data_IF_075896923569
#
_entry.id   IF_075896923569
#
_cell.length_a   1.000
_cell.length_b   1.000
_cell.length_c   1.000
_cell.angle_alpha   90.00
_cell.angle_beta   90.00
_cell.angle_gamma   90.00
#
_symmetry.space_group_name_H-M   'P 1'
#
loop_
_entity.id
_entity.type
_entity.pdbx_description
1 polymer ?
#
# COMPACT_ATOMS: atom_id res chain seq x y z
N UNK A 1 2.64 -26.05 -0.90
CA UNK A 1 3.67 -26.07 -0.03
C UNK A 1 4.24 -24.94 -0.79
N UNK A 2 4.52 -23.63 0.42
CA UNK A 2 5.28 -22.48 -0.34
C UNK A 2 6.62 -22.29 -0.38
N UNK A 3 7.25 -22.11 -1.03
CA UNK A 3 8.51 -21.83 -1.04
C UNK A 3 9.02 -20.61 -1.44
N UNK A 4 10.06 -19.92 -0.57
CA UNK A 4 10.89 -18.81 -0.43
C UNK A 4 11.20 -18.56 -1.87
N UNK A 5 11.04 -17.15 -2.61
CA UNK A 5 11.87 -16.81 -3.57
C UNK A 5 12.58 -15.70 -3.02
N UNK A 6 13.60 -15.45 -3.03
CA UNK A 6 14.36 -13.97 -2.42
C UNK A 6 14.34 -12.93 -3.90
N UNK A 7 13.81 -12.16 -3.83
CA UNK A 7 14.43 -10.80 -4.53
C UNK A 7 15.92 -10.42 -5.20
N UNK A 8 16.08 -10.54 -6.25
CA UNK A 8 17.43 -10.03 -6.59
C UNK A 8 17.28 -8.51 -6.52
N UNK A 9 18.65 -8.00 -6.36
CA UNK A 9 19.29 -6.63 -6.48
C UNK A 9 18.45 -5.96 -7.92
N UNK A 10 18.37 -6.61 -9.11
CA UNK A 10 18.07 -6.39 -10.12
C UNK A 10 16.53 -5.63 -10.39
N UNK A 11 15.92 -7.28 -10.00
CA UNK A 11 13.88 -6.86 -9.54
C UNK A 11 14.12 -5.46 -8.13
N UNK A 12 14.90 -5.21 -7.40
CA UNK A 12 14.24 -3.88 -6.67
C UNK A 12 14.76 -2.91 -7.34
N UNK A 13 15.65 -2.55 -8.08
CA UNK A 13 16.30 -1.89 -8.98
C UNK A 13 15.27 -1.74 -9.65
N UNK A 14 14.70 -2.42 -10.83
CA UNK A 14 13.61 -2.52 -11.92
C UNK A 14 12.06 -1.50 -11.09
N UNK A 15 11.77 -2.43 -9.98
CA UNK A 15 10.39 -1.61 -9.51
C UNK A 15 10.91 -0.21 -8.76
N UNK A 16 11.78 -0.27 -8.39
CA UNK A 16 11.96 0.88 -7.93
C UNK A 16 12.09 2.29 -9.51
N UNK A 17 12.95 1.89 -10.03
CA UNK A 17 12.38 2.80 -11.55
C UNK A 17 11.32 3.26 -12.19
N UNK A 18 10.31 1.61 -12.35
CA UNK A 18 9.09 1.88 -12.23
C UNK A 18 8.20 2.61 -11.65
N UNK A 19 8.12 2.85 -10.16
CA UNK A 19 7.45 2.82 -9.42
C UNK A 19 8.10 4.33 -8.93
N UNK A 20 9.12 5.17 -9.44
CA UNK A 20 9.63 6.16 -9.72
C UNK A 20 8.70 7.22 -8.12
N UNK A 21 8.89 8.27 -8.29
CA UNK A 21 9.01 8.85 -7.35
C UNK A 21 7.49 8.63 -6.68
N UNK A 22 7.34 8.44 -4.90
CA UNK A 22 5.71 7.94 -4.50
C UNK A 22 4.86 8.92 -4.33
N UNK A 23 5.46 10.18 -3.80
CA UNK A 23 4.59 11.54 -4.04
C UNK A 23 4.01 12.03 -5.35
N UNK A 24 4.51 11.96 -6.28
CA UNK A 24 4.02 12.35 -7.66
C UNK A 24 3.12 11.32 -8.10
N UNK A 25 3.10 10.15 -8.07
CA UNK A 25 1.63 8.98 -8.02
C UNK A 25 1.82 7.99 -7.25
N UNK A 26 1.01 8.00 -6.14
CA UNK A 26 0.47 7.09 -5.02
C UNK A 26 0.26 5.25 -5.81
N UNK A 27 -0.52 5.97 -6.53
CA UNK A 27 -1.38 4.72 -7.48
C UNK A 27 0.03 3.73 -7.86
N UNK A 28 0.80 4.36 -8.89
CA UNK A 28 1.45 3.71 -9.69
C UNK A 28 2.86 2.89 -8.67
N UNK A 29 2.58 3.36 -7.19
CA UNK A 29 3.73 2.17 -6.54
C UNK A 29 2.77 1.12 -5.76
N UNK A 30 1.31 1.51 -5.84
CA UNK A 30 0.08 0.43 -5.22
C UNK A 30 0.13 -0.43 -6.19
N UNK A 31 0.00 -0.60 -7.65
CA UNK A 31 0.13 -1.41 -8.61
C UNK A 31 1.70 -2.06 -8.60
N UNK A 32 2.61 -1.31 -8.62
CA UNK A 32 3.73 -2.31 -8.54
C UNK A 32 4.45 -3.15 -7.38
N UNK A 33 3.71 -2.52 -6.45
CA UNK A 33 3.30 -3.33 -4.90
C UNK A 33 1.99 -4.76 -5.00
N UNK A 34 1.03 -4.62 -5.85
CA UNK A 34 0.07 -5.71 -6.53
C UNK A 34 1.01 -6.35 -7.03
N UNK A 35 1.55 -5.59 -8.16
CA UNK A 35 2.42 -7.15 -9.13
C UNK A 35 3.09 -7.72 -8.23
N UNK A 36 4.24 -7.33 -7.40
CA UNK A 36 5.26 -8.37 -6.39
C UNK A 36 4.64 -8.90 -5.31
N UNK A 37 3.08 -8.66 -4.87
CA UNK A 37 2.31 -9.71 -4.41
C UNK A 37 1.82 -10.39 -4.99
N UNK A 38 1.25 -10.40 -6.21
CA UNK A 38 0.77 -11.62 -7.16
C UNK A 38 1.54 -12.33 -7.72
N UNK A 39 2.61 -11.81 -7.80
CA UNK A 39 3.97 -12.94 -8.71
C UNK A 39 5.02 -13.26 -7.93
N UNK A 40 5.06 -13.06 -6.51
CA UNK A 40 6.46 -13.63 -5.78
C UNK A 40 5.52 -13.52 -4.02
N UNK A 41 4.42 -13.54 -3.71
CA UNK A 41 4.29 -13.61 -2.77
C UNK A 41 5.02 -13.21 -1.47
N UNK A 42 5.26 -12.32 -0.96
CA UNK A 42 6.29 -12.23 -0.26
C UNK A 42 5.99 -11.95 1.33
N UNK A 43 6.51 -12.25 2.18
CA UNK A 43 6.65 -12.62 3.57
C UNK A 43 6.84 -11.52 4.05
N UNK A 44 6.49 -11.08 5.28
CA UNK A 44 6.71 -9.48 6.23
C UNK A 44 7.88 -8.97 6.25
N UNK A 45 8.98 -9.83 6.07
CA UNK A 45 9.98 -9.29 5.99
C UNK A 45 10.39 -8.83 4.19
N UNK A 46 9.47 -9.51 3.51
CA UNK A 46 10.07 -9.32 1.92
C UNK A 46 9.18 -7.78 1.89
N UNK A 47 8.22 -7.76 2.48
CA UNK A 47 7.25 -6.41 2.38
C UNK A 47 7.90 -5.23 3.18
N UNK A 48 8.89 -5.57 4.22
CA UNK A 48 10.02 -4.27 4.41
C UNK A 48 11.04 -4.22 4.16
N UNK A 49 11.41 -5.18 2.96
CA UNK A 49 12.60 -4.60 2.02
C UNK A 49 11.93 -4.04 0.85
N UNK A 50 10.33 -4.29 0.50
CA UNK A 50 9.86 -3.53 -0.81
C UNK A 50 9.64 -2.20 -0.13
N UNK A 51 9.03 -2.05 0.80
CA UNK A 51 8.88 -0.71 1.47
C UNK A 51 10.02 0.07 1.01
N UNK A 52 11.18 -0.41 1.79
CA UNK A 52 12.71 0.10 1.81
C UNK A 52 13.31 0.60 0.97
N UNK A 53 12.71 0.29 -0.01
CA UNK A 53 12.91 0.21 -1.52
C UNK A 53 12.35 1.53 -2.32
N UNK A 54 10.69 1.25 -2.70
CA UNK A 54 9.96 1.97 -3.40
C UNK A 54 9.97 3.71 -2.74
N UNK A 55 9.80 3.47 -1.03
CA UNK A 55 9.46 4.47 -0.42
C UNK A 55 10.56 5.24 0.47
N UNK A 56 10.71 6.56 0.74
CA UNK A 56 11.57 7.17 1.70
C UNK A 56 11.31 7.16 3.05
N UNK A 57 12.08 6.88 4.18
CA UNK A 57 11.67 7.43 5.83
C UNK A 57 10.09 7.26 5.86
N UNK A 58 10.29 9.08 5.72
CA UNK A 58 8.82 9.74 5.98
C UNK A 58 7.62 9.28 5.45
N UNK A 59 7.87 8.71 3.98
CA UNK A 59 6.68 7.97 2.94
C UNK A 59 6.13 7.12 3.73
N UNK A 60 7.56 5.78 3.66
CA UNK A 60 7.11 4.44 4.88
C UNK A 60 6.33 4.78 6.09
N UNK A 61 6.90 5.85 6.79
CA UNK A 61 6.09 6.02 8.23
C UNK A 61 5.25 6.29 8.08
N UNK A 62 4.35 7.21 6.97
CA UNK A 62 3.05 7.67 6.53
C UNK A 62 1.95 6.96 6.39
N UNK A 63 2.38 5.59 5.13
CA UNK A 63 1.73 4.60 4.87
C UNK A 63 1.57 3.60 5.98
N UNK A 64 2.24 3.29 7.17
CA UNK A 64 2.63 2.59 8.12
C UNK A 64 1.40 2.94 8.91
N UNK A 65 1.21 4.56 8.77
CA UNK A 65 0.40 4.92 10.28
C UNK A 65 -1.19 5.03 9.57
N UNK A 66 -1.55 5.34 8.14
CA UNK A 66 -2.20 4.67 7.65
C UNK A 66 -3.28 3.25 7.61
N UNK A 67 -2.48 2.10 7.11
CA UNK A 67 -2.08 0.84 7.25
C UNK A 67 -2.58 0.62 8.45
N UNK A 68 -2.35 1.05 9.91
CA UNK A 68 -2.64 0.73 11.43
C UNK A 68 -3.82 1.40 11.27
N UNK A 69 -4.27 2.40 11.07
CA UNK A 69 -5.50 3.34 11.19
C UNK A 69 -6.75 2.51 10.85
N UNK A 70 -6.01 1.93 9.52
CA UNK A 70 -7.29 0.57 8.75
C UNK A 70 -7.44 -0.47 9.80
N UNK A 71 -6.63 -1.09 9.92
CA UNK A 71 -6.32 -2.29 10.85
C UNK A 71 -7.46 -2.12 12.31
N UNK A 72 -6.67 -0.78 12.98
CA UNK A 72 -7.82 -0.93 14.10
C UNK A 72 -9.27 -0.26 14.06
N UNK A 73 -9.58 0.49 12.32
CA UNK A 73 -11.13 0.37 12.52
C UNK A 73 -11.57 -1.37 11.70
N UNK A 74 -11.41 -1.72 11.43
CA UNK A 74 -11.19 -3.33 10.98
C UNK A 74 -11.47 -4.03 12.04
N UNK A 75 -10.30 -4.01 12.51
CA UNK A 75 -10.12 -5.19 14.04
C UNK A 75 -11.38 -4.13 14.89
N UNK A 76 -11.62 -3.16 14.81
CA UNK A 76 -12.99 -2.59 16.08
C UNK A 76 -14.39 -2.97 15.66
N UNK A 77 -14.35 -3.75 14.54
CA UNK A 77 -15.87 -4.06 13.88
C UNK A 77 -15.47 -5.77 13.89
N UNK A 78 -14.49 -6.43 13.84
CA UNK A 78 -14.68 -7.46 14.47
C UNK A 78 -14.49 -8.40 16.37
N UNK A 79 -15.57 -8.15 16.95
CA UNK A 79 -15.92 -8.28 18.19
C UNK A 79 -14.61 -9.91 18.35
N UNK A 80 -14.19 -10.92 17.38
CA UNK A 80 -13.66 -11.62 17.23
C UNK A 80 -11.73 -11.63 16.98
N UNK A 81 -11.61 -10.90 16.47
CA UNK A 81 -10.20 -10.17 15.80
C UNK A 81 -8.98 -10.29 16.92
N UNK A 82 -9.19 -10.88 17.95
CA UNK A 82 -8.09 -11.34 19.31
C UNK A 82 -7.07 -10.14 19.48
N UNK A 83 -5.91 -9.97 19.06
CA UNK A 83 -5.03 -8.56 19.29
C UNK A 83 -4.87 -7.76 17.87
N UNK A 84 -4.71 -6.73 18.06
CA UNK A 84 -4.31 -5.90 16.39
C UNK A 84 -2.97 -6.47 16.72
N UNK A 85 -2.38 -6.21 17.34
CA UNK A 85 -0.43 -6.71 16.95
C UNK A 85 -0.74 -8.29 16.29
N UNK A 86 -1.82 -8.74 16.55
CA UNK A 86 -1.65 -10.26 15.53
C UNK A 86 -1.81 -10.19 14.47
N UNK A 87 -2.83 -8.85 13.63
CA UNK A 87 -2.62 -8.45 11.89
C UNK A 87 -2.01 -7.56 11.56
N UNK A 88 -1.24 -6.51 12.56
CA UNK A 88 -0.90 -5.88 12.20
C UNK A 88 0.84 -5.36 12.84
N UNK A 89 1.52 -6.16 12.89
CA UNK A 89 2.62 -6.29 13.75
C UNK A 89 3.31 -5.32 13.64
N UNK A 90 4.27 -4.78 14.48
CA UNK A 90 5.29 -3.86 14.35
C UNK A 90 6.76 -4.66 14.17
N UNK A 91 6.96 -5.22 14.38
CA UNK A 91 8.31 -6.66 14.08
C UNK A 91 8.06 -8.03 13.63
N UNK A 92 8.85 -8.60 13.08
CA UNK A 92 8.63 -9.50 12.62
C UNK A 92 7.60 -10.86 13.15
N UNK A 93 6.39 -10.84 12.92
CA UNK A 93 5.89 -12.03 13.39
C UNK A 93 6.00 -13.55 13.44
N UNK A 94 7.27 -13.81 12.48
CA UNK A 94 7.85 -15.24 11.84
C UNK A 94 6.45 -16.31 11.55
N UNK A 95 5.40 -15.17 10.85
CA UNK A 95 3.92 -16.13 10.59
C UNK A 95 4.50 -17.35 9.06
N UNK A 96 4.43 -18.46 9.17
CA UNK A 96 4.69 -19.75 8.32
C UNK A 96 3.87 -19.24 7.11
N UNK A 97 3.80 -19.18 6.36
CA UNK A 97 3.25 -19.03 4.91
C UNK A 97 2.51 -20.35 4.63
N UNK A 98 3.29 -21.56 4.65
CA UNK A 98 2.40 -22.73 4.85
C UNK A 98 1.56 -23.39 6.14
N UNK A 99 1.35 -22.42 7.19
CA UNK A 99 0.25 -22.67 7.67
C UNK A 99 -0.94 -21.40 7.85
N UNK A 100 -2.16 -22.20 7.07
CA UNK A 100 -3.22 -21.72 6.88
C UNK A 100 -4.04 -20.24 7.41
N UNK A 101 -4.20 -20.31 9.19
CA UNK A 101 -3.96 -19.33 9.67
C UNK A 101 -3.48 -17.53 9.71
N UNK A 102 -1.74 -18.70 9.64
CA UNK A 102 -0.83 -17.55 9.59
C UNK A 102 -1.14 -16.98 7.88
N UNK A 103 -1.09 -18.14 7.19
CA UNK A 103 -1.41 -17.12 5.89
C UNK A 103 -2.67 -15.91 5.67
N UNK A 104 -3.63 -16.22 6.49
CA UNK A 104 -5.11 -15.60 6.28
C UNK A 104 -3.89 -14.15 6.90
N UNK A 105 -3.16 -14.03 7.84
CA UNK A 105 -3.13 -13.01 8.53
C UNK A 105 -1.95 -12.01 7.64
N UNK A 106 -1.30 -12.86 6.90
CA UNK A 106 -0.22 -11.96 6.09
C UNK A 106 -0.86 -11.38 4.70
N UNK A 107 -1.83 -12.42 4.10
CA UNK A 107 -2.54 -11.49 3.10
C UNK A 107 -2.79 -10.19 3.73
N UNK A 108 -3.97 -10.31 4.77
CA UNK A 108 -4.70 -8.94 5.46
C UNK A 108 -3.40 -7.85 5.53
N UNK A 109 -2.09 -8.19 6.21
CA UNK A 109 -1.54 -7.51 6.71
C UNK A 109 -0.62 -6.57 4.52
N UNK A 110 -0.35 -7.62 4.36
CA UNK A 110 -0.44 -7.21 2.38
C UNK A 110 -1.30 -5.74 1.74
N UNK A 111 -2.74 -6.43 2.46
CA UNK A 111 -3.90 -5.50 1.95
C UNK A 111 -4.01 -4.06 2.77
N UNK A 112 -3.63 -4.43 4.02
CA UNK A 112 -3.37 -3.14 4.94
C UNK A 112 -2.38 -1.99 4.65
N UNK A 113 -1.37 -2.73 4.20
CA UNK A 113 -0.01 -1.77 3.75
C UNK A 113 -0.30 -1.26 2.07
N UNK A 114 -1.22 -1.94 1.11
CA UNK A 114 -1.60 -1.70 -0.25
C UNK A 114 -2.42 -0.33 0.13
N UNK A 115 -3.67 -0.33 0.97
CA UNK A 115 -4.26 0.82 1.47
C UNK A 115 -3.41 1.92 2.30
N UNK A 116 -2.71 1.68 3.03
CA UNK A 116 -1.47 2.66 3.33
C UNK A 116 -1.06 3.31 2.18
N UNK A 117 -0.57 2.61 1.41
CA UNK A 117 0.25 3.59 0.14
C UNK A 117 -0.49 4.24 -1.05
N UNK A 118 -2.18 3.70 -1.03
CA UNK A 118 -3.26 4.14 -1.54
C UNK A 118 -3.76 6.00 -0.69
N UNK A 119 -3.49 5.70 0.16
CA UNK A 119 -4.64 6.58 1.77
C UNK A 119 -3.37 7.42 2.18
N UNK A 120 -1.88 7.17 2.18
CA UNK A 120 -1.12 8.16 2.94
C UNK A 120 -1.07 9.69 2.32
N UNK A 121 -0.60 9.55 0.78
CA UNK A 121 -0.76 11.03 0.34
C UNK A 121 -2.76 11.03 -0.18
N UNK A 122 -2.95 12.54 0.77
CA UNK A 122 -4.37 13.07 0.49
C UNK A 122 -3.77 12.88 -1.82
N UNK A 123 -4.30 12.61 -2.71
CA UNK A 123 -4.99 12.78 -3.63
C UNK A 123 -5.17 14.36 -3.73
N UNK A 124 -4.77 15.08 -4.46
CA UNK A 124 -4.93 16.34 -4.39
C UNK A 124 -6.56 16.54 -5.63
N UNK A 125 -7.67 16.09 -4.92
CA UNK A 125 -9.11 16.03 -5.15
C UNK A 125 -8.95 17.49 -6.00
N UNK A 126 -9.16 17.35 -7.11
CA UNK A 126 -10.11 17.79 -7.60
C UNK A 126 -10.63 19.44 -7.63
N UNK A 127 -10.39 19.96 -6.84
CA UNK A 127 -10.39 21.60 -7.02
C UNK A 127 -10.24 22.22 -7.61
N UNK A 128 -8.89 22.35 -8.11
CA UNK A 128 -8.28 22.93 -8.99
C UNK A 128 -8.78 22.28 -10.48
N UNK A 129 -9.81 21.72 -10.74
CA UNK A 129 -9.84 21.34 -12.23
C UNK A 129 -11.62 22.14 -11.53
N UNK A 130 -12.47 22.20 -10.54
CA UNK A 130 -13.51 22.04 -10.11
C UNK A 130 -13.10 24.39 -10.18
N UNK A 131 -12.64 24.66 -10.25
CA UNK A 131 -12.38 26.10 -10.34
C UNK A 131 -11.60 26.53 -11.80
N UNK A 132 -11.47 25.69 -12.56
CA UNK A 132 -10.36 25.89 -14.09
C UNK A 132 -11.65 26.02 -14.59
N UNK A 133 -13.02 25.27 -14.54
CA UNK A 133 -14.38 26.22 -15.03
C UNK A 133 -15.08 27.66 -14.61
N UNK A 134 -13.46 28.24 -14.99
CA UNK A 134 -13.83 29.79 -15.54
C UNK A 134 -14.64 29.86 -16.80
N UNK A 135 -16.01 29.86 -17.15
CA UNK A 135 -16.23 29.96 -18.38
C UNK A 135 -15.88 30.87 -19.16
N UNK A 136 -15.30 31.23 -20.04
CA UNK A 136 -14.54 32.25 -20.94
C UNK A 136 -15.80 32.95 -21.23
N UNK A 137 -15.07 34.14 -21.32
CA UNK A 137 -16.13 34.97 -21.82
C UNK A 137 -16.88 35.22 -23.08
N UNK A 138 -16.79 33.81 -23.75
CA UNK A 138 -17.35 33.46 -25.18
C UNK A 138 -18.69 32.05 -25.37
N UNK A 139 -18.38 31.27 -23.80
CA UNK A 139 -18.97 30.09 -24.05
C UNK A 139 -20.68 30.31 -23.68
N UNK A 140 -21.48 29.96 -24.01
CA UNK A 140 -22.90 30.10 -24.23
C UNK A 140 -23.66 28.85 -23.28
N UNK A 141 -24.59 29.14 -22.35
CA UNK A 141 -24.49 28.30 -20.90
C UNK A 141 -26.07 26.85 -21.83
N UNK A 142 -25.42 26.43 -23.33
CA UNK A 142 -26.31 25.21 -23.75
C UNK A 142 -25.31 24.00 -24.09
N UNK A 143 -24.07 23.50 -23.65
CA UNK A 143 -22.90 23.13 -23.67
C UNK A 143 -23.09 22.18 -22.36
N UNK A 144 -23.59 22.06 -21.50
CA UNK A 144 -23.44 21.39 -20.04
C UNK A 144 -24.62 20.39 -20.02
#
# INVERSE_FOLDING_TARGET
VWVKVPFSVADLRAWKEMAGTYREDPEEVAEILETIVENYDPDWKDIQVVLNTLLTYEERRTVLVKAREEAEKVHAQDAQAGRLEDHFPATNPNWDPNNPAQRLLLTEYQRLILFGIRSAIAKPNSLSKLYQVVQGKDETPSAF
#
